data_IF_165253568538
#
_entry.id   IF_165253568538
#
_cell.length_a   1.000
_cell.length_b   1.000
_cell.length_c   1.000
_cell.angle_alpha   90.00
_cell.angle_beta   90.00
_cell.angle_gamma   90.00
#
_symmetry.space_group_name_H-M   'P 1'
#
loop_
_entity.id
_entity.type
_entity.pdbx_description
1 polymer ?
#
# COMPACT_ATOMS: atom_id res chain seq x y z
N UNK A 1 -2.97 14.07 -8.43
CA UNK A 1 -1.89 13.66 -8.33
C UNK A 1 -1.06 14.67 -8.98
N UNK A 2 -0.97 14.92 -10.46
CA UNK A 2 -0.10 16.17 -10.70
C UNK A 2 -0.02 16.81 -10.13
N UNK A 3 -1.34 17.66 -9.65
CA UNK A 3 -1.80 18.91 -8.94
C UNK A 3 -1.10 18.67 -7.60
N UNK A 4 -1.38 17.84 -6.88
CA UNK A 4 -0.43 17.45 -5.51
C UNK A 4 1.13 17.34 -5.71
N UNK A 5 1.36 17.19 -6.67
CA UNK A 5 2.75 16.56 -6.59
C UNK A 5 3.87 17.84 -6.95
N UNK A 6 3.03 18.84 -7.80
CA UNK A 6 3.42 19.89 -8.13
C UNK A 6 3.42 21.24 -7.75
N UNK A 7 2.13 21.12 -7.30
CA UNK A 7 1.04 22.41 -6.65
C UNK A 7 1.99 22.79 -5.39
N UNK A 8 1.65 24.62 -5.19
CA UNK A 8 2.48 25.41 -3.86
C UNK A 8 1.58 24.25 -2.73
N UNK A 9 2.55 24.45 -1.38
CA UNK A 9 2.32 24.05 0.24
C UNK A 9 0.37 24.36 0.07
N UNK A 10 -0.23 25.89 -0.17
CA UNK A 10 -1.74 26.15 0.23
C UNK A 10 -2.34 25.60 -0.88
N UNK A 11 -1.69 25.15 -1.79
CA UNK A 11 -3.02 24.01 -2.73
C UNK A 11 -3.17 22.36 -1.96
N UNK A 12 -1.81 22.12 -1.81
CA UNK A 12 -2.00 20.81 -0.82
C UNK A 12 -2.42 20.73 0.03
N UNK A 13 -2.50 21.88 0.62
CA UNK A 13 -3.11 22.01 2.13
C UNK A 13 -4.78 21.58 1.67
N UNK A 14 -5.17 23.12 0.41
CA UNK A 14 -6.50 22.67 -0.07
C UNK A 14 -6.88 21.66 -0.48
N UNK A 15 -6.38 20.67 -0.73
CA UNK A 15 -6.36 19.49 -1.86
C UNK A 15 -6.99 18.12 -0.44
N UNK A 16 -5.94 18.32 0.59
CA UNK A 16 -6.06 17.56 1.79
C UNK A 16 -7.42 18.00 2.61
N UNK A 17 -7.68 19.43 2.45
CA UNK A 17 -8.97 19.73 3.71
C UNK A 17 -10.21 19.65 2.77
N UNK A 18 -10.69 19.46 1.55
CA UNK A 18 -11.12 19.03 0.56
C UNK A 18 -11.31 17.84 0.25
N UNK A 19 -10.62 16.73 0.19
CA UNK A 19 -10.94 15.39 -0.50
C UNK A 19 -10.96 14.46 1.06
N UNK A 20 -10.57 14.67 2.55
CA UNK A 20 -11.04 14.19 3.77
C UNK A 20 -12.42 14.35 3.29
N UNK A 21 -12.73 14.89 3.57
CA UNK A 21 -14.59 15.56 3.95
C UNK A 21 -15.40 14.26 2.94
N UNK A 22 -14.81 14.62 1.75
CA UNK A 22 -15.37 14.39 0.29
C UNK A 22 -15.36 12.46 0.73
N UNK A 23 -14.06 12.15 0.91
CA UNK A 23 -14.05 10.68 1.01
C UNK A 23 -14.75 9.97 2.29
N UNK A 24 -15.44 10.76 3.28
CA UNK A 24 -16.05 10.31 4.70
C UNK A 24 -17.44 10.38 4.28
N UNK A 25 -17.91 11.74 3.29
CA UNK A 25 -18.98 11.58 2.43
C UNK A 25 -19.34 10.81 1.70
N UNK A 26 -18.86 10.32 0.70
CA UNK A 26 -19.02 9.51 -0.51
C UNK A 26 -19.17 7.90 0.38
N UNK A 27 -17.83 7.70 1.02
CA UNK A 27 -17.96 6.01 1.43
C UNK A 27 -18.27 6.16 3.10
N UNK A 28 -19.28 7.00 3.64
CA UNK A 28 -20.32 7.00 5.19
C UNK A 28 -19.26 6.25 5.53
N UNK A 29 -17.62 6.96 6.07
CA UNK A 29 -17.11 6.09 6.87
C UNK A 29 -17.41 7.16 7.97
N UNK A 30 -16.76 6.29 9.45
CA UNK A 30 -16.84 7.48 10.64
C UNK A 30 -15.31 7.82 10.50
N UNK A 31 -14.96 9.17 10.74
CA UNK A 31 -13.86 9.78 10.92
C UNK A 31 -13.11 9.04 11.75
N UNK A 32 -13.21 8.36 12.75
CA UNK A 32 -11.95 7.41 13.42
C UNK A 32 -11.66 6.72 12.67
N UNK A 33 -12.85 5.35 11.67
CA UNK A 33 -11.83 4.27 10.62
C UNK A 33 -11.38 5.13 10.22
N UNK A 34 -11.54 6.63 9.52
CA UNK A 34 -10.81 7.15 8.45
C UNK A 34 -9.14 7.05 9.23
N UNK A 35 -9.09 7.79 10.53
CA UNK A 35 -8.30 8.13 10.94
C UNK A 35 -6.63 6.82 11.19
N UNK A 36 -7.56 5.55 11.79
CA UNK A 36 -6.56 4.38 12.24
C UNK A 36 -6.28 3.93 10.76
N UNK A 37 -6.73 4.13 9.84
CA UNK A 37 -6.21 3.60 8.19
C UNK A 37 -5.26 4.56 7.93
N UNK A 38 -5.15 6.10 8.61
CA UNK A 38 -4.44 7.07 8.09
C UNK A 38 -3.13 6.65 8.80
N UNK A 39 -2.95 6.53 10.19
CA UNK A 39 -2.24 5.98 11.12
C UNK A 39 -0.92 5.42 11.07
N UNK A 40 -0.88 4.16 9.92
CA UNK A 40 0.16 3.56 9.54
C UNK A 40 0.86 4.27 8.64
N UNK A 41 0.09 5.08 7.42
CA UNK A 41 1.12 5.44 7.16
C UNK A 41 1.55 7.07 7.19
N UNK A 42 1.09 7.71 8.22
CA UNK A 42 1.06 8.88 9.10
C UNK A 42 2.43 8.69 10.73
N UNK A 43 2.88 7.20 10.40
CA UNK A 43 3.67 7.03 11.57
C UNK A 43 5.31 6.66 11.16
N UNK A 44 4.84 6.15 9.50
CA UNK A 44 6.20 6.28 8.83
C UNK A 44 6.17 7.94 8.28
N UNK A 45 5.63 8.55 8.12
CA UNK A 45 5.23 10.33 7.19
C UNK A 45 6.16 10.92 8.96
N UNK A 46 6.15 10.71 9.82
CA UNK A 46 6.83 11.39 10.75
C UNK A 46 8.20 10.83 11.12
N UNK A 47 8.52 9.99 10.94
CA UNK A 47 9.55 9.25 11.32
C UNK A 47 10.58 9.79 9.87
N UNK A 48 9.50 9.89 8.63
CA UNK A 48 10.95 11.18 7.62
C UNK A 48 10.77 12.28 8.21
N UNK A 49 9.90 12.75 8.84
CA UNK A 49 10.17 13.89 8.74
C UNK A 49 11.35 14.30 9.62
N UNK A 50 10.94 13.71 11.06
CA UNK A 50 12.67 13.85 12.08
C UNK A 50 13.49 13.46 11.16
N UNK A 51 13.88 12.77 10.23
CA UNK A 51 15.05 12.06 9.35
C UNK A 51 15.53 13.23 8.64
N UNK A 52 14.37 14.58 8.03
CA UNK A 52 14.64 15.40 7.14
C UNK A 52 15.67 16.82 7.71
N UNK A 53 14.61 16.77 8.86
CA UNK A 53 15.08 17.93 9.91
C UNK A 53 16.42 17.52 10.51
N UNK A 54 16.66 16.80 10.85
CA UNK A 54 18.21 16.03 11.19
C UNK A 54 19.04 15.92 10.27
N UNK A 55 19.46 17.16 9.71
CA UNK A 55 21.11 17.52 8.70
C UNK A 55 22.24 17.03 9.28
N UNK A 56 22.95 16.45 8.30
CA UNK A 56 24.69 16.28 8.83
C UNK A 56 25.09 17.35 7.74
N UNK A 57 25.62 18.64 8.37
CA UNK A 57 26.48 19.33 7.90
C UNK A 57 27.86 19.74 8.07
N UNK A 58 28.92 19.63 7.34
CA UNK A 58 30.26 20.00 7.89
C UNK A 58 30.90 21.21 8.34
N UNK A 59 30.00 22.14 7.91
CA UNK A 59 29.76 24.01 8.08
C UNK A 59 28.52 24.36 9.02
N UNK A 60 29.02 24.84 10.43
CA UNK A 60 28.35 25.74 11.16
C UNK A 60 27.36 26.74 11.19
N UNK A 61 27.74 27.40 9.91
CA UNK A 61 27.29 28.42 9.07
C UNK A 61 25.83 28.66 8.97
N UNK A 62 25.00 29.20 9.80
CA UNK A 62 23.38 28.96 9.07
C UNK A 62 22.65 27.72 10.49
N UNK A 63 23.21 27.56 11.53
CA UNK A 63 22.26 26.16 11.55
C UNK A 63 21.73 27.28 13.00
N UNK A 64 20.14 26.80 13.37
CA UNK A 64 19.34 27.21 14.66
C UNK A 64 19.86 26.54 15.83
N UNK A 65 20.19 24.80 15.83
CA UNK A 65 20.53 24.24 16.98
C UNK A 65 21.47 23.43 16.35
N UNK A 66 22.69 23.56 17.31
CA UNK A 66 23.64 23.06 16.77
C UNK A 66 24.04 21.63 17.85
N UNK A 67 24.39 20.37 17.92
CA UNK A 67 24.59 19.51 18.50
C UNK A 67 25.96 18.92 17.57
N UNK A 68 27.35 19.80 18.08
CA UNK A 68 28.24 18.70 17.86
C UNK A 68 28.78 17.20 17.98
N UNK A 69 28.70 16.66 17.00
CA UNK A 69 29.03 15.23 17.33
C UNK A 69 29.94 14.77 16.62
N UNK A 70 31.39 15.04 16.91
CA UNK A 70 32.43 14.89 16.79
C UNK A 70 32.65 15.73 15.58
N UNK A 71 33.41 15.71 14.16
CA UNK A 71 33.97 16.49 13.08
C UNK A 71 32.15 16.99 12.17
N UNK A 72 31.45 16.61 12.71
CA UNK A 72 30.39 16.64 11.88
C UNK A 72 29.13 17.35 12.78
N UNK A 73 28.47 18.88 12.10
CA UNK A 73 27.63 18.95 12.90
C UNK A 73 25.85 18.62 12.59
N UNK A 74 25.31 18.11 13.60
CA UNK A 74 23.81 17.88 13.91
C UNK A 74 23.48 19.07 13.63
N UNK A 75 22.32 19.61 13.21
CA UNK A 75 21.42 21.04 13.47
C UNK A 75 20.66 20.87 12.41
N UNK A 76 19.41 22.03 12.69
CA UNK A 76 18.43 22.43 12.19
C UNK A 76 18.79 23.49 11.37
N UNK A 77 18.59 23.28 10.12
CA UNK A 77 18.49 24.75 9.24
C UNK A 77 17.05 25.03 8.53
N UNK A 78 17.11 26.14 8.44
CA UNK A 78 15.96 27.19 7.79
C UNK A 78 15.43 26.58 6.49
N UNK A 79 16.31 25.59 6.02
CA UNK A 79 16.25 24.88 4.60
C UNK A 79 15.34 23.95 5.19
N UNK A 80 16.29 22.77 5.73
CA UNK A 80 15.71 21.80 6.07
C UNK A 80 14.15 21.99 7.09
N UNK A 81 14.07 22.46 7.60
CA UNK A 81 12.58 23.70 8.47
C UNK A 81 11.65 23.37 6.99
N UNK A 82 11.83 24.22 5.84
CA UNK A 82 11.33 24.51 4.89
C UNK A 82 10.80 23.55 3.95
N UNK A 83 12.10 22.62 3.63
CA UNK A 83 12.07 21.23 3.04
C UNK A 83 10.84 20.03 3.55
N UNK A 84 11.09 20.28 5.67
CA UNK A 84 10.26 19.13 6.09
C UNK A 84 8.26 19.84 5.74
N UNK A 85 8.45 21.00 5.81
CA UNK A 85 7.10 21.40 5.78
C UNK A 85 6.20 21.21 4.25
N UNK A 86 7.27 21.29 2.97
CA UNK A 86 7.09 20.92 1.75
C UNK A 86 6.58 19.52 1.86
N UNK A 87 7.22 18.75 2.83
CA UNK A 87 7.43 17.18 2.03
C UNK A 87 6.11 16.69 2.96
N UNK A 88 5.60 17.01 4.27
CA UNK A 88 4.39 16.77 4.86
C UNK A 88 3.14 17.28 4.28
N UNK A 89 2.95 18.71 3.53
CA UNK A 89 1.98 18.86 2.75
C UNK A 89 1.66 17.88 1.56
N UNK A 90 2.63 17.86 1.03
CA UNK A 90 2.77 17.15 -0.33
C UNK A 90 2.43 15.27 0.06
N UNK A 91 2.68 14.94 0.87
CA UNK A 91 2.96 13.43 1.09
C UNK A 91 1.38 13.30 1.90
N UNK A 92 0.83 14.20 2.53
CA UNK A 92 -0.43 14.07 3.09
C UNK A 92 -1.89 14.90 1.93
N UNK A 93 -1.70 15.43 1.27
CA UNK A 93 -2.62 15.84 -0.17
C UNK A 93 -2.30 14.32 -1.02
N UNK A 94 -1.05 13.65 -1.67
CA UNK A 94 -1.06 12.31 -1.93
C UNK A 94 -2.05 11.43 -1.57
N UNK A 95 -1.66 11.38 0.18
CA UNK A 95 -2.01 10.03 0.76
C UNK A 95 -4.06 10.41 0.80
N UNK A 96 -4.68 11.16 0.69
CA UNK A 96 -5.87 11.51 0.95
C UNK A 96 -6.94 11.71 -0.72
N UNK A 97 -5.69 11.39 -1.85
CA UNK A 97 -5.52 11.40 -2.90
C UNK A 97 -5.89 9.79 -2.87
N UNK A 98 -4.69 9.24 -2.78
CA UNK A 98 -5.02 7.32 -3.00
C UNK A 98 -5.81 7.15 -2.14
N UNK A 99 -6.37 7.31 -0.66
CA UNK A 99 -7.34 6.72 -0.23
C UNK A 99 -8.80 6.98 -0.71
N UNK A 100 -8.61 8.07 -1.03
CA UNK A 100 -10.06 8.37 -1.78
C UNK A 100 -9.88 7.25 -3.23
N UNK A 101 -9.00 7.01 -3.97
CA UNK A 101 -8.94 6.02 -5.07
C UNK A 101 -9.18 4.99 -4.51
N UNK A 102 -8.38 4.28 -3.88
CA UNK A 102 -8.56 2.89 -2.92
C UNK A 102 -10.48 2.52 -2.83
N UNK A 103 -10.90 3.64 -2.06
CA UNK A 103 -12.33 3.28 -1.28
C UNK A 103 -13.00 3.79 -2.16
N UNK A 104 -13.10 4.04 -3.45
CA UNK A 104 -14.26 4.59 -4.57
C UNK A 104 -13.86 4.13 -6.19
N UNK A 105 -13.07 3.20 -6.57
CA UNK A 105 -12.60 2.75 -7.46
C UNK A 105 -12.48 1.34 -7.53
N UNK A 106 -13.35 0.44 -7.76
CA UNK A 106 -13.19 -1.01 -7.52
C UNK A 106 -12.17 -1.74 -9.23
N UNK A 107 -11.57 -2.66 -8.58
CA UNK A 107 -11.09 -3.43 -9.56
C UNK A 107 -11.80 -3.30 -11.26
N UNK A 108 -12.73 -3.61 -11.56
CA UNK A 108 -13.39 -4.13 -12.43
C UNK A 108 -13.30 -2.32 -13.59
N UNK A 109 -13.35 -1.44 -12.62
CA UNK A 109 -13.50 -0.44 -13.82
C UNK A 109 -12.14 0.01 -13.59
N UNK A 110 -11.23 -0.43 -13.13
CA UNK A 110 -9.72 -0.04 -13.03
C UNK A 110 -8.88 -1.02 -14.35
N UNK A 111 -9.47 -2.37 -14.78
CA UNK A 111 -9.96 -3.11 -15.85
C UNK A 111 -10.05 -2.35 -17.15
N UNK A 112 -11.49 -1.61 -16.81
CA UNK A 112 -12.15 -1.33 -18.08
C UNK A 112 -10.90 0.18 -18.55
N UNK A 113 -10.62 0.88 -17.28
CA UNK A 113 -9.58 1.77 -18.16
C UNK A 113 -8.51 1.19 -18.09
N UNK A 114 -7.91 0.12 -18.33
CA UNK A 114 -6.80 -0.42 -18.78
C UNK A 114 -6.91 -0.66 -19.93
N UNK A 115 -8.27 -1.01 -20.21
CA UNK A 115 -8.42 -1.54 -21.84
C UNK A 115 -8.64 -0.42 -22.91
N UNK A 116 -9.55 0.54 -22.17
CA UNK A 116 -8.91 2.04 -22.78
C UNK A 116 -7.81 2.78 -23.17
N UNK A 117 -6.90 2.71 -22.20
CA UNK A 117 -5.64 3.26 -21.96
C UNK A 117 -4.62 2.35 -23.40
N UNK A 118 -5.04 1.43 -24.01
CA UNK A 118 -4.65 -0.06 -24.69
C UNK A 118 -2.94 -0.62 -24.57
N UNK A 119 -3.04 -1.32 -22.98
CA UNK A 119 -2.37 -1.96 -22.39
C UNK A 119 -2.74 -3.47 -22.97
N UNK A 120 -1.43 -3.86 -22.94
CA UNK A 120 -1.75 -5.52 -23.77
C UNK A 120 -2.93 -6.40 -23.29
N UNK A 121 -3.66 -7.10 -23.72
CA UNK A 121 -4.42 -8.06 -23.53
C UNK A 121 -4.50 -8.91 -22.81
N UNK A 122 -2.84 -9.38 -22.70
CA UNK A 122 -2.55 -10.03 -21.79
C UNK A 122 -2.26 -10.19 -20.41
N UNK A 123 -1.59 -8.47 -20.47
CA UNK A 123 -1.42 -8.11 -18.98
C UNK A 123 -3.09 -7.80 -17.96
N UNK A 124 -3.89 -7.22 -19.38
CA UNK A 124 -4.83 -7.32 -18.26
C UNK A 124 -5.88 -8.28 -17.96
N UNK A 125 -5.59 -9.58 -18.85
CA UNK A 125 -5.84 -10.48 -18.24
C UNK A 125 -5.17 -11.28 -16.98
N UNK A 126 -3.83 -10.81 -17.19
CA UNK A 126 -3.18 -11.64 -15.52
C UNK A 126 -3.67 -11.03 -14.75
N UNK A 127 -3.99 -9.58 -14.71
CA UNK A 127 -4.36 -8.89 -13.76
C UNK A 127 -5.73 -9.25 -12.98
N UNK A 128 -6.75 -9.77 -14.10
CA UNK A 128 -7.59 -10.22 -13.58
C UNK A 128 -7.70 -11.58 -12.96
N UNK A 129 -7.06 -12.70 -13.71
CA UNK A 129 -7.00 -13.67 -13.12
C UNK A 129 -6.12 -13.85 -11.36
N UNK A 130 -4.94 -13.00 -11.73
CA UNK A 130 -4.29 -13.13 -10.24
C UNK A 130 -5.28 -12.31 -9.16
N UNK A 131 -5.81 -11.43 -9.62
CA UNK A 131 -6.87 -10.57 -8.63
C UNK A 131 -7.97 -11.57 -8.02
N UNK A 132 -8.89 -12.86 -8.93
CA UNK A 132 -9.44 -13.60 -8.75
C UNK A 132 -8.61 -14.58 -7.98
N UNK A 133 -7.59 -15.00 -7.83
CA UNK A 133 -6.54 -15.60 -7.11
C UNK A 133 -6.62 -15.56 -5.97
N UNK A 134 -6.09 -14.22 -5.25
CA UNK A 134 -6.05 -13.36 -4.56
C UNK A 134 -7.28 -13.95 -3.24
N UNK A 135 -8.54 -13.70 -3.73
CA UNK A 135 -9.59 -14.10 -3.00
C UNK A 135 -9.55 -15.83 -2.27
N UNK A 136 -9.15 -16.61 -3.51
CA UNK A 136 -9.23 -18.30 -3.78
C UNK A 136 -7.56 -18.35 -2.78
N UNK A 137 -6.43 -17.73 -2.81
CA UNK A 137 -5.74 -18.05 -1.97
C UNK A 137 -6.04 -17.70 -0.31
N UNK A 138 -6.82 -16.46 -0.13
CA UNK A 138 -6.85 -16.18 1.17
C UNK A 138 -7.93 -17.24 1.55
N UNK A 139 -8.84 -17.62 0.67
CA UNK A 139 -10.14 -18.22 1.76
C UNK A 139 -9.07 -20.01 2.13
N UNK A 140 -8.20 -20.47 0.99
CA UNK A 140 -7.65 -21.40 1.38
C UNK A 140 -6.69 -21.41 2.52
N UNK A 141 -6.12 -20.50 2.88
CA UNK A 141 -5.13 -20.09 3.75
C UNK A 141 -6.18 -19.75 4.96
N UNK A 142 -7.24 -19.19 4.69
CA UNK A 142 -8.16 -19.31 5.99
C UNK A 142 -8.43 -20.83 6.81
N UNK A 143 -8.93 -21.46 5.41
CA UNK A 143 -9.40 -22.73 6.31
C UNK A 143 -8.16 -23.82 6.98
N UNK A 144 -7.10 -23.63 6.11
CA UNK A 144 -5.53 -24.17 6.40
C UNK A 144 -5.22 -23.73 8.07
N UNK A 145 -5.59 -22.42 8.26
CA UNK A 145 -4.72 -21.62 9.78
C UNK A 145 -6.39 -22.10 10.59
N UNK A 146 -7.66 -22.24 10.20
CA UNK A 146 -8.65 -22.70 10.85
C UNK A 146 -8.29 -24.10 11.40
N UNK A 147 -7.73 -24.74 10.72
CA UNK A 147 -7.63 -26.49 10.62
C UNK A 147 -6.63 -26.18 11.92
N UNK A 148 -5.45 -25.33 11.69
CA UNK A 148 -4.19 -25.45 12.24
C UNK A 148 -4.31 -24.72 13.80
N UNK A 149 -5.38 -24.09 13.95
CA UNK A 149 -6.13 -23.64 15.55
C UNK A 149 -6.90 -24.31 15.97
N UNK A 150 -7.57 -25.29 16.03
CA UNK A 150 -8.33 -26.57 15.82
C UNK A 150 -7.41 -27.16 16.91
N UNK A 151 -6.02 -27.41 15.93
CA UNK A 151 -5.05 -28.24 16.73
C UNK A 151 -3.87 -27.50 17.67
N UNK A 152 -4.15 -26.36 18.23
CA UNK A 152 -3.42 -25.97 19.02
C UNK A 152 -2.34 -25.42 18.40
N UNK A 153 -2.30 -25.15 17.22
CA UNK A 153 -1.00 -25.05 16.22
C UNK A 153 0.21 -23.71 16.29
N UNK A 154 -1.16 -22.73 17.12
CA UNK A 154 -0.66 -21.42 17.45
C UNK A 154 -0.62 -20.89 19.02
N UNK A 155 -0.21 -21.81 19.76
CA UNK A 155 -0.15 -21.86 20.89
C UNK A 155 1.66 -22.17 21.39
N UNK A 156 2.08 -20.28 21.35
CA UNK A 156 3.19 -20.35 21.43
C UNK A 156 4.20 -19.72 20.48
N UNK A 157 5.07 -19.10 20.39
CA UNK A 157 5.76 -18.42 19.37
C UNK A 157 7.15 -19.80 18.12
N UNK A 158 7.33 -20.76 18.66
CA UNK A 158 7.82 -22.22 18.29
C UNK A 158 6.92 -22.89 17.60
N UNK A 159 5.37 -22.96 17.92
CA UNK A 159 4.47 -23.80 17.45
C UNK A 159 3.80 -22.87 16.26
N UNK A 160 3.79 -21.66 16.49
CA UNK A 160 3.25 -20.62 15.49
C UNK A 160 4.40 -20.73 14.35
N UNK A 161 5.73 -20.38 14.13
CA UNK A 161 6.59 -20.67 13.35
C UNK A 161 5.98 -21.90 12.66
N UNK A 162 6.29 -22.70 13.02
CA UNK A 162 6.08 -24.59 12.90
C UNK A 162 4.93 -24.25 11.92
N UNK A 163 3.64 -23.94 12.39
CA UNK A 163 2.59 -23.97 11.84
C UNK A 163 2.61 -22.84 10.63
N UNK A 164 2.76 -21.78 10.73
CA UNK A 164 2.93 -20.77 9.41
C UNK A 164 3.67 -21.49 8.58
N UNK A 165 5.33 -22.14 8.63
CA UNK A 165 5.70 -23.21 7.66
C UNK A 165 4.96 -23.92 6.57
N UNK A 166 4.11 -24.99 8.10
CA UNK A 166 3.26 -26.31 6.95
C UNK A 166 2.46 -25.41 6.90
N UNK A 167 1.52 -24.07 6.59
CA UNK A 167 0.28 -23.71 6.42
C UNK A 167 1.03 -23.22 4.62
N UNK A 168 1.87 -22.35 4.16
CA UNK A 168 2.86 -21.93 3.30
C UNK A 168 2.71 -23.35 2.30
N UNK A 169 3.21 -24.38 2.96
CA UNK A 169 3.74 -25.29 1.80
C UNK A 169 2.60 -26.28 1.75
N UNK A 170 1.70 -25.90 2.61
CA UNK A 170 0.30 -27.65 1.93
C UNK A 170 -0.04 -26.15 0.67
N UNK A 171 -0.27 -24.72 1.32
CA UNK A 171 -0.81 -23.88 0.17
C UNK A 171 -0.50 -24.05 -1.21
N UNK A 172 0.98 -23.64 -0.98
CA UNK A 172 1.85 -23.66 -2.25
C UNK A 172 1.69 -25.06 -3.31
N UNK A 173 1.64 -26.09 -2.49
CA UNK A 173 1.25 -27.07 -2.97
C UNK A 173 -0.19 -27.13 -3.70
N UNK A 174 -1.59 -27.00 -2.66
CA UNK A 174 -2.82 -26.86 -3.37
C UNK A 174 -2.17 -25.80 -4.74
N UNK A 175 -2.43 -24.55 -4.89
CA UNK A 175 -1.71 -23.81 -5.38
C UNK A 175 -1.43 -24.38 -6.88
N UNK A 176 -0.33 -25.10 -7.03
CA UNK A 176 0.36 -25.80 -8.33
C UNK A 176 -0.28 -26.80 -8.75
N UNK A 177 -1.30 -27.47 -7.87
CA UNK A 177 -2.56 -28.17 -8.30
C UNK A 177 -3.67 -27.77 -8.74
N UNK A 178 -4.10 -26.59 -8.12
CA UNK A 178 -5.08 -25.77 -8.88
C UNK A 178 -4.82 -25.14 -10.21
N UNK A 179 -3.50 -24.60 -10.37
CA UNK A 179 -2.71 -24.37 -11.47
C UNK A 179 -3.13 -25.43 -12.83
N UNK A 180 -2.48 -26.65 -12.63
CA UNK A 180 -2.34 -27.45 -13.92
C UNK A 180 -3.71 -27.90 -13.97
N UNK A 181 -4.70 -28.14 -13.03
CA UNK A 181 -6.22 -28.55 -13.19
C UNK A 181 -6.54 -26.92 -14.22
N UNK A 182 -6.55 -26.16 -13.62
CA UNK A 182 -6.86 -25.24 -14.29
C UNK A 182 -6.85 -24.96 -15.76
N UNK A 183 -5.09 -25.24 -15.92
CA UNK A 183 -4.42 -25.42 -17.59
C UNK A 183 -5.31 -26.32 -18.61
N UNK A 184 -5.50 -27.57 -17.59
CA UNK A 184 -6.15 -28.66 -18.87
C UNK A 184 -7.36 -28.13 -18.79
N UNK A 185 -8.12 -27.58 -17.94
CA UNK A 185 -9.42 -26.97 -18.14
C UNK A 185 -9.65 -26.03 -19.29
N UNK A 186 -8.18 -25.48 -19.42
CA UNK A 186 -8.26 -24.28 -20.56
C UNK A 186 -8.17 -25.05 -21.61
N UNK A 187 -7.44 -25.76 -21.91
CA UNK A 187 -7.33 -26.48 -22.81
C UNK A 187 -8.36 -27.43 -23.93
N UNK A 188 -8.99 -28.41 -22.51
CA UNK A 188 -9.88 -28.59 -23.32
C UNK A 188 -11.46 -27.36 -23.60
N UNK A 189 -11.47 -26.52 -23.17
CA UNK A 189 -12.20 -25.10 -23.47
C UNK A 189 -11.90 -24.86 -25.04
N UNK A 190 -10.61 -25.26 -25.56
CA UNK A 190 -9.73 -24.58 -27.07
C UNK A 190 -9.63 -23.40 -26.59
N UNK A 191 -9.05 -22.76 -25.35
CA UNK A 191 -8.44 -21.40 -24.94
C UNK A 191 -7.35 -20.90 -26.01
N UNK A 192 -7.76 -20.02 -26.68
CA UNK A 192 -6.62 -18.84 -28.16
C UNK A 192 -5.97 -17.76 -27.52
N UNK A 193 -6.24 -17.98 -26.09
CA UNK A 193 -5.26 -16.65 -25.57
C UNK A 193 -6.72 -15.02 -25.36
N UNK A 194 -7.97 -15.26 -25.06
CA UNK A 194 -8.70 -14.34 -24.86
C UNK A 194 -9.76 -15.14 -23.94
N UNK A 195 -9.91 -14.16 -22.52
CA UNK A 195 -10.65 -14.15 -22.04
C UNK A 195 -11.46 -13.36 -22.15
N UNK A 196 -13.14 -13.85 -22.84
CA UNK A 196 -13.97 -13.03 -23.02
C UNK A 196 -14.80 -12.42 -21.64
N UNK A 197 -13.97 -11.46 -20.98
CA UNK A 197 -14.72 -10.66 -19.92
C UNK A 197 -15.72 -9.60 -20.22
#
# INVERSE_FOLDING_TARGET
MILSLSGPVILQAGIFMLLVPLTIYVVKMNFRQYLKWLMLPFSFLLLSLISILVSLSPSGDGLLFEVQAGSWYLGISDATVQAAIHVFFRSTACLACTTLFILTVPVHQLVKVMKKIYIPALLVELMVLIYRFIFIFMEEAGAIRHAQQLRFGYNGFKNSYNSFAMLVNVLFQRVMKRYSEMSVALDVKLYQGDFHV
#
